data_IF_923999256847
#
_entry.id   IF_923999256847
#
_cell.length_a   1.000
_cell.length_b   1.000
_cell.length_c   1.000
_cell.angle_alpha   90.00
_cell.angle_beta   90.00
_cell.angle_gamma   90.00
#
_symmetry.space_group_name_H-M   'P 1'
#
loop_
_entity.id
_entity.type
_entity.pdbx_description
1 polymer ?
#
# COMPACT_ATOMS: atom_id res chain seq x y z
N UNK A 1 -35.41 4.42 30.30
CA UNK A 1 -35.23 5.08 28.58
C UNK A 1 -33.78 5.61 28.81
N UNK A 2 -33.08 5.91 29.82
CA UNK A 2 -31.81 6.34 29.46
C UNK A 2 -30.85 5.84 29.15
N UNK A 3 -31.10 4.39 29.27
CA UNK A 3 -29.56 2.98 28.92
C UNK A 3 -29.61 3.04 27.95
N UNK A 4 -30.98 2.74 27.03
CA UNK A 4 -31.13 2.41 25.37
C UNK A 4 -30.59 3.24 24.87
N UNK A 5 -30.69 4.48 25.24
CA UNK A 5 -29.65 5.59 24.47
C UNK A 5 -28.69 5.98 24.27
N UNK A 6 -28.20 5.69 25.61
CA UNK A 6 -26.27 5.31 25.84
C UNK A 6 -25.50 4.44 24.93
N UNK A 7 -26.39 3.28 24.89
CA UNK A 7 -26.20 1.71 24.14
C UNK A 7 -26.09 2.06 22.74
N UNK A 8 -26.78 2.85 21.98
CA UNK A 8 -27.28 3.08 20.93
C UNK A 8 -26.08 4.20 20.41
N UNK A 9 -25.62 4.97 21.20
CA UNK A 9 -24.97 6.23 20.84
C UNK A 9 -23.24 5.50 20.88
N UNK A 10 -22.93 4.18 21.75
CA UNK A 10 -21.68 3.71 21.60
C UNK A 10 -21.83 2.31 20.47
N UNK A 11 -23.20 2.18 19.90
CA UNK A 11 -23.11 1.13 18.53
C UNK A 11 -22.77 1.94 17.67
N UNK A 12 -23.34 3.52 17.19
CA UNK A 12 -23.40 3.53 16.50
C UNK A 12 -21.77 4.49 16.30
N UNK A 13 -21.15 5.13 17.08
CA UNK A 13 -20.04 5.39 17.31
C UNK A 13 -18.98 4.13 17.13
N UNK A 14 -19.13 3.20 17.26
CA UNK A 14 -18.38 1.89 16.75
C UNK A 14 -18.66 1.55 15.66
N UNK A 15 -19.73 1.57 15.36
CA UNK A 15 -19.80 1.41 13.14
C UNK A 15 -19.27 2.86 12.64
N UNK A 16 -18.90 4.04 13.14
CA UNK A 16 -18.55 5.19 12.57
C UNK A 16 -16.61 4.60 12.52
N UNK A 17 -16.46 4.24 13.61
CA UNK A 17 -15.17 3.48 14.06
C UNK A 17 -14.23 2.78 12.85
N UNK A 18 -15.37 1.73 12.75
CA UNK A 18 -15.39 0.45 11.88
C UNK A 18 -15.76 0.86 10.44
N UNK A 19 -16.86 1.10 9.98
CA UNK A 19 -16.84 2.52 8.27
C UNK A 19 -15.91 3.11 8.04
N UNK A 20 -14.91 3.91 8.84
CA UNK A 20 -13.76 4.81 8.56
C UNK A 20 -12.73 3.97 8.67
N UNK A 21 -12.22 2.54 8.98
CA UNK A 21 -11.14 1.72 8.94
C UNK A 21 -10.42 2.07 10.44
N UNK A 22 -10.72 2.41 11.19
CA UNK A 22 -9.60 3.34 12.68
C UNK A 22 -9.64 1.67 13.39
N UNK A 23 -10.73 0.63 12.92
CA UNK A 23 -10.48 -0.46 14.14
C UNK A 23 -9.18 -1.17 13.21
N UNK A 24 -9.64 -1.24 11.82
CA UNK A 24 -8.23 -2.14 11.31
C UNK A 24 -7.48 -1.56 11.49
N UNK A 25 -7.17 -0.44 10.88
CA UNK A 25 -5.67 0.30 11.21
C UNK A 25 -5.16 0.16 12.93
N UNK A 26 -5.86 0.25 13.98
CA UNK A 26 -5.15 -0.13 15.23
C UNK A 26 -4.78 -1.41 15.05
N UNK A 27 -5.27 -2.46 14.72
CA UNK A 27 -5.46 -3.95 15.05
C UNK A 27 -4.10 -4.02 14.19
N UNK A 28 -4.07 -3.82 12.95
CA UNK A 28 -2.70 -3.80 11.85
C UNK A 28 -1.69 -3.45 13.34
N UNK A 29 -1.84 -2.26 13.86
CA UNK A 29 -0.28 -1.94 14.64
C UNK A 29 -0.14 -2.85 16.00
N UNK A 30 -1.36 -3.00 16.68
CA UNK A 30 -1.12 -3.98 17.79
C UNK A 30 -0.90 -5.48 17.58
N UNK A 31 -1.00 -5.99 16.41
CA UNK A 31 -0.59 -7.51 15.58
C UNK A 31 1.06 -6.99 15.40
N UNK A 32 1.40 -6.12 14.29
CA UNK A 32 2.71 -5.92 14.55
C UNK A 32 3.72 -5.32 15.34
N UNK A 33 2.94 -5.10 16.47
CA UNK A 33 3.62 -4.82 18.17
C UNK A 33 3.61 -6.38 18.70
N UNK A 34 2.63 -7.46 18.42
CA UNK A 34 2.81 -8.32 18.81
C UNK A 34 3.89 -9.42 18.42
N UNK A 35 3.67 -9.01 17.18
CA UNK A 35 4.68 -10.26 15.94
C UNK A 35 6.02 -9.72 16.22
N UNK A 36 6.53 -8.38 16.71
CA UNK A 36 8.32 -7.83 16.51
C UNK A 36 8.92 -8.95 17.83
N UNK A 37 10.10 -9.82 17.20
CA UNK A 37 10.56 -10.20 18.08
C UNK A 37 11.48 -9.58 19.16
N UNK A 38 11.57 -8.32 18.89
CA UNK A 38 12.58 -7.91 20.05
C UNK A 38 11.43 -6.66 20.45
N UNK A 39 10.64 -6.75 21.57
CA UNK A 39 9.69 -6.34 22.50
C UNK A 39 10.14 -5.06 22.37
N UNK A 40 10.05 -3.37 21.51
CA UNK A 40 10.54 -2.37 21.95
C UNK A 40 9.87 -1.68 23.33
N UNK A 41 11.09 -1.20 23.88
CA UNK A 41 11.71 -1.11 25.45
C UNK A 41 10.51 0.44 25.16
N UNK A 42 9.92 0.79 24.36
CA UNK A 42 8.71 2.00 24.75
C UNK A 42 7.62 1.28 23.31
N UNK A 43 6.82 1.06 23.84
CA UNK A 43 5.96 0.56 23.12
C UNK A 43 4.82 1.07 22.60
N UNK A 44 4.66 2.55 23.42
CA UNK A 44 4.19 4.16 23.19
C UNK A 44 4.62 4.75 22.10
N UNK A 45 6.18 4.66 21.84
CA UNK A 45 6.89 5.15 20.73
C UNK A 45 6.62 4.60 19.47
N UNK A 46 6.64 2.74 19.24
CA UNK A 46 6.41 1.93 18.45
C UNK A 46 4.60 2.07 17.82
N UNK A 47 3.60 2.29 18.69
CA UNK A 47 2.46 3.01 18.18
C UNK A 47 2.52 4.16 18.18
N UNK A 48 3.40 5.52 18.11
CA UNK A 48 2.96 6.55 17.59
C UNK A 48 3.48 6.88 16.11
N UNK A 49 4.57 5.93 16.26
CA UNK A 49 5.27 5.86 14.40
C UNK A 49 4.69 5.30 13.82
N UNK A 50 3.77 3.99 14.11
CA UNK A 50 3.30 3.52 13.14
C UNK A 50 1.41 3.96 13.38
N UNK A 51 1.24 4.42 14.02
CA UNK A 51 0.18 5.37 13.76
C UNK A 51 0.49 6.48 12.91
N UNK A 52 1.33 6.84 13.00
CA UNK A 52 1.18 8.68 12.46
C UNK A 52 1.69 8.22 11.12
N UNK A 53 2.59 7.09 10.32
CA UNK A 53 3.06 6.99 8.86
C UNK A 53 1.45 7.16 8.25
N UNK A 54 1.57 7.24 6.90
CA UNK A 54 0.40 7.58 6.27
C UNK A 54 -0.40 7.04 6.04
N UNK A 55 -1.56 6.94 6.30
CA UNK A 55 -2.49 5.84 6.36
C UNK A 55 -3.55 5.55 5.16
N UNK A 56 -3.52 4.57 4.51
CA UNK A 56 -3.63 4.21 3.51
C UNK A 56 -2.79 3.94 2.53
N UNK A 57 -1.61 3.69 2.91
CA UNK A 57 -0.37 3.17 1.77
C UNK A 57 0.12 1.75 1.98
N UNK A 58 -0.52 1.06 1.24
CA UNK A 58 -0.53 -0.50 1.31
C UNK A 58 0.97 -0.64 0.49
N UNK A 59 1.79 -0.52 1.41
CA UNK A 59 3.65 -0.76 1.25
C UNK A 59 3.60 -1.87 0.34
N UNK A 60 2.82 -3.10 0.58
CA UNK A 60 2.79 -4.47 -0.20
C UNK A 60 2.12 -4.32 -1.42
N UNK A 61 1.01 -3.99 -1.29
CA UNK A 61 0.73 -3.16 -2.63
C UNK A 61 1.11 -2.55 -3.55
N UNK A 62 1.76 -1.23 -3.00
CA UNK A 62 2.78 -0.18 -3.76
C UNK A 62 4.23 -1.11 -4.18
N UNK A 63 4.97 -1.74 -3.58
CA UNK A 63 5.51 -2.80 -3.89
C UNK A 63 5.85 -3.29 -5.03
N UNK A 64 4.31 -4.06 -4.85
CA UNK A 64 3.84 -5.04 -6.24
C UNK A 64 3.86 -4.69 -7.27
N UNK A 65 2.81 -2.95 -7.37
CA UNK A 65 2.53 -2.41 -8.42
C UNK A 65 4.27 -1.67 -8.99
N UNK A 66 5.41 -1.47 -8.26
CA UNK A 66 6.44 -1.12 -8.61
C UNK A 66 6.94 -1.73 -9.27
N UNK A 67 7.36 -3.15 -8.75
CA UNK A 67 7.83 -4.31 -9.48
C UNK A 67 7.05 -4.59 -11.21
N UNK A 68 5.63 -4.44 -11.13
CA UNK A 68 4.84 -4.84 -11.92
C UNK A 68 5.31 -3.70 -13.34
N UNK A 69 5.21 -2.40 -12.58
CA UNK A 69 5.68 -1.44 -13.43
C UNK A 69 6.79 -1.18 -14.02
N UNK A 70 8.17 -1.58 -13.23
CA UNK A 70 9.70 -2.30 -13.74
C UNK A 70 9.34 -3.01 -14.93
N UNK A 71 8.39 -4.23 -14.49
CA UNK A 71 8.78 -5.22 -16.14
C UNK A 71 8.24 -4.55 -16.60
N UNK A 72 6.89 -4.24 -17.15
CA UNK A 72 6.37 -3.95 -18.00
C UNK A 72 7.45 -2.52 -18.69
N UNK A 73 7.90 -1.70 -18.15
CA UNK A 73 9.30 -0.62 -18.58
C UNK A 73 10.35 -1.27 -19.42
N UNK A 74 10.57 -2.41 -18.43
CA UNK A 74 11.71 -2.69 -19.46
C UNK A 74 11.13 -3.91 -20.65
N UNK A 75 9.98 -4.28 -20.60
CA UNK A 75 9.38 -5.21 -21.65
C UNK A 75 9.39 -4.18 -22.89
N UNK A 76 8.56 -3.09 -22.50
CA UNK A 76 8.35 -1.76 -23.40
C UNK A 76 10.01 -1.40 -24.31
N UNK A 77 10.49 -0.96 -23.77
CA UNK A 77 12.01 -0.68 -23.44
C UNK A 77 12.83 -1.45 -24.82
N UNK A 78 12.64 -3.10 -24.47
CA UNK A 78 13.25 -3.79 -25.67
C UNK A 78 12.01 -3.79 -26.54
N UNK A 79 11.41 -3.39 -26.90
CA UNK A 79 10.13 -3.99 -27.86
C UNK A 79 10.42 -2.41 -29.09
N UNK A 80 10.81 -1.57 -27.80
CA UNK A 80 11.16 0.05 -28.91
C UNK A 80 12.52 -0.35 -29.80
N UNK A 81 13.60 -1.04 -28.80
CA UNK A 81 14.39 -0.86 -29.12
C UNK A 81 15.10 -2.02 -30.49
N UNK A 82 13.72 -3.07 -30.47
CA UNK A 82 13.95 -4.14 -31.53
C UNK A 82 13.10 -3.43 -32.59
N UNK A 83 11.86 -2.38 -32.36
CA UNK A 83 11.33 -1.71 -33.42
C UNK A 83 12.62 -0.91 -34.36
N UNK A 84 13.25 -0.23 -33.50
CA UNK A 84 14.17 0.94 -34.04
C UNK A 84 15.42 0.36 -34.90
N UNK A 85 15.63 -0.95 -34.48
CA UNK A 85 16.65 -1.58 -35.28
C UNK A 85 16.01 -2.14 -37.08
N UNK A 86 14.78 -2.68 -36.28
CA UNK A 86 14.09 -2.89 -37.69
C UNK A 86 13.50 -1.68 -38.83
N UNK A 87 13.23 -1.12 -38.29
CA UNK A 87 13.12 0.38 -38.85
C UNK A 87 14.83 1.05 -39.47
N UNK A 88 15.46 0.69 -39.34
CA UNK A 88 16.89 1.26 -39.37
C UNK A 88 17.23 0.25 -40.39
N UNK A 89 17.13 -0.69 -40.83
CA UNK A 89 17.12 -1.96 -41.39
C UNK A 89 16.57 -1.79 -42.55
N UNK A 90 15.42 -1.67 -42.44
CA UNK A 90 14.34 -1.25 -43.40
C UNK A 90 15.07 -0.11 -44.77
N UNK A 91 15.20 1.03 -43.72
CA UNK A 91 15.45 2.39 -44.21
C UNK A 91 16.97 1.97 -45.32
N UNK A 92 17.78 0.97 -44.57
CA UNK A 92 18.77 1.11 -45.27
C UNK A 92 18.81 0.08 -46.49
N UNK A 93 17.55 -0.69 -46.74
CA UNK A 93 17.14 -1.20 -47.90
C UNK A 93 16.79 -0.56 -48.84
N UNK A 94 16.21 0.46 -47.96
CA UNK A 94 15.24 1.36 -49.18
C UNK A 94 16.44 2.52 -49.80
N UNK A 95 17.73 2.89 -49.17
CA UNK A 95 18.81 3.45 -49.70
C UNK A 95 20.08 2.75 -51.19
N UNK A 96 19.81 1.57 -50.64
CA UNK A 96 20.82 0.77 -51.49
C UNK A 96 19.75 0.43 -52.74
#
# INVERSE_FOLDING_TARGET
MSYQSADHQKEEFRKYLEKNGVIQQLTRVLVGLYEEPERPVNAIDFIKKHLGAPTGVDIDELRAENEELKKRNEELTKRVDELLRQLEAVRQEQEE
#
